data_IF_332026515787
#
_entry.id   IF_332026515787
#
_cell.length_a   1.000
_cell.length_b   1.000
_cell.length_c   1.000
_cell.angle_alpha   90.00
_cell.angle_beta   90.00
_cell.angle_gamma   90.00
#
_symmetry.space_group_name_H-M   'P 1'
#
loop_
_entity.id
_entity.type
_entity.pdbx_description
1 polymer ?
#
# COMPACT_ATOMS: atom_id res chain seq x y z
N UNK A 1 -5.17 -21.97 9.34
CA UNK A 1 -4.93 -20.85 8.79
C UNK A 1 -5.39 -20.33 9.97
N UNK A 2 -4.98 -19.79 11.34
CA UNK A 2 -5.79 -18.77 11.96
C UNK A 2 -6.03 -17.38 11.06
N UNK A 3 -7.54 -17.00 10.97
CA UNK A 3 -8.40 -16.09 10.48
C UNK A 3 -7.60 -14.72 11.40
N UNK A 4 -6.83 -14.42 12.07
CA UNK A 4 -6.76 -13.51 12.83
C UNK A 4 -6.55 -12.42 12.45
N UNK A 5 -5.67 -12.65 11.06
CA UNK A 5 -4.96 -11.69 10.56
C UNK A 5 -6.28 -10.58 9.01
N UNK A 6 -7.31 -11.33 9.22
CA UNK A 6 -8.53 -10.92 8.31
C UNK A 6 -8.72 -9.50 8.39
N UNK A 7 -8.55 -8.84 7.28
CA UNK A 7 -9.10 -7.34 7.30
C UNK A 7 -10.79 -7.54 7.30
N UNK A 8 -11.15 -7.06 9.17
CA UNK A 8 -12.72 -6.55 9.36
C UNK A 8 -12.75 -5.48 8.49
N UNK A 9 -12.26 -4.08 9.00
CA UNK A 9 -12.77 -3.07 7.94
C UNK A 9 -11.32 -1.80 7.69
N UNK A 10 -11.63 -0.97 7.07
CA UNK A 10 -10.80 -0.41 6.52
C UNK A 10 -11.07 1.01 5.76
N UNK A 11 -10.50 2.15 6.68
CA UNK A 11 -10.63 3.86 6.44
C UNK A 11 -9.32 5.14 6.17
N UNK A 12 -9.86 6.09 5.37
CA UNK A 12 -8.81 6.89 5.26
C UNK A 12 -9.48 8.12 6.04
N UNK A 13 -8.67 8.61 7.11
CA UNK A 13 -9.21 9.37 8.17
C UNK A 13 -7.84 10.35 7.87
N UNK A 14 -7.84 11.58 7.02
CA UNK A 14 -7.39 12.44 7.01
C UNK A 14 -5.68 11.83 6.02
N UNK A 15 -4.45 11.93 6.09
CA UNK A 15 -3.39 11.41 6.19
C UNK A 15 -3.30 9.63 6.37
N UNK A 16 -4.08 9.47 7.40
CA UNK A 16 -4.28 7.82 7.23
C UNK A 16 -4.67 6.60 7.37
N UNK A 17 -4.22 6.13 6.92
CA UNK A 17 -5.08 4.61 6.70
C UNK A 17 -5.00 4.14 7.89
N UNK A 18 -6.36 3.63 8.21
CA UNK A 18 -6.63 2.45 9.19
C UNK A 18 -7.26 1.60 8.74
N UNK A 19 -6.64 0.13 9.77
CA UNK A 19 -7.07 -1.46 9.33
C UNK A 19 -7.56 -1.78 10.65
N UNK A 20 -8.47 -2.67 10.56
CA UNK A 20 -8.88 -3.06 12.13
C UNK A 20 -9.02 -4.99 11.42
N UNK A 21 -8.49 -5.63 12.17
CA UNK A 21 -8.40 -7.03 11.84
C UNK A 21 -9.23 -7.63 12.90
N UNK A 22 -9.49 -9.43 12.57
CA UNK A 22 -10.17 -10.25 13.39
C UNK A 22 -10.11 -10.20 14.77
N UNK A 23 -9.01 -10.57 14.82
CA UNK A 23 -8.28 -10.65 16.54
C UNK A 23 -8.26 -9.35 17.22
N UNK A 24 -8.97 -8.05 16.63
CA UNK A 24 -8.87 -7.03 17.53
C UNK A 24 -7.85 -6.49 17.47
N UNK A 25 -7.02 -6.53 16.49
CA UNK A 25 -5.75 -5.69 16.77
C UNK A 25 -6.32 -4.51 15.51
N UNK A 26 -5.42 -3.42 15.44
CA UNK A 26 -6.07 -2.26 14.71
C UNK A 26 -4.46 -1.73 14.18
N UNK A 27 -4.23 -1.34 13.15
CA UNK A 27 -3.09 -0.66 12.53
C UNK A 27 -3.11 0.56 11.81
N UNK A 28 -2.96 1.26 12.22
CA UNK A 28 -2.53 2.90 11.59
C UNK A 28 -1.54 3.23 10.83
N UNK A 29 -1.35 3.22 9.25
CA UNK A 29 -0.32 3.95 8.49
C UNK A 29 -0.28 5.42 8.02
N UNK A 30 0.42 6.27 7.60
CA UNK A 30 0.77 7.79 6.87
C UNK A 30 0.81 7.11 5.26
N UNK A 31 -0.34 7.71 4.91
CA UNK A 31 -0.14 7.46 3.36
C UNK A 31 0.96 8.25 2.76
N UNK A 32 1.66 8.98 3.27
CA UNK A 32 2.80 9.24 2.60
C UNK A 32 4.15 7.60 2.90
N UNK A 33 4.14 7.55 4.01
CA UNK A 33 4.88 6.04 4.06
C UNK A 33 4.22 4.96 2.90
N UNK A 34 2.75 4.87 2.89
CA UNK A 34 2.56 3.66 2.49
C UNK A 34 2.97 3.85 0.73
N UNK A 35 3.04 5.81 0.27
CA UNK A 35 3.36 5.70 -0.99
C UNK A 35 5.29 5.79 -1.54
N UNK A 36 5.69 6.28 -0.09
CA UNK A 36 6.83 5.76 -0.20
C UNK A 36 7.99 4.57 -0.25
N UNK A 37 7.02 3.90 0.55
CA UNK A 37 7.12 2.17 0.21
C UNK A 37 6.61 1.00 -0.37
N UNK A 38 6.08 1.79 -1.82
CA UNK A 38 5.25 1.11 -2.58
C UNK A 38 5.87 -0.29 -3.23
N UNK A 39 5.10 -1.29 -3.11
CA UNK A 39 6.46 -2.22 -3.19
C UNK A 39 6.60 -2.98 -4.65
N UNK A 40 5.85 -2.18 -5.31
CA UNK A 40 5.71 -2.44 -7.02
C UNK A 40 7.11 -2.36 -7.87
N UNK A 41 7.33 -2.97 -8.68
CA UNK A 41 8.63 -3.16 -9.61
C UNK A 41 8.95 -2.11 -9.60
N UNK A 42 8.02 -1.33 -10.74
CA UNK A 42 8.45 0.60 -10.76
C UNK A 42 8.57 1.54 -9.73
N UNK A 43 8.27 0.85 -8.56
CA UNK A 43 9.09 2.13 -7.26
C UNK A 43 10.01 0.64 -6.52
N UNK A 44 10.58 -0.59 -6.16
CA UNK A 44 10.92 -0.56 -5.51
C UNK A 44 12.06 -1.97 -6.36
N UNK A 45 11.84 -1.84 -7.77
CA UNK A 45 12.27 -3.18 -8.39
C UNK A 45 11.85 -3.75 -8.41
N UNK A 46 12.72 -4.91 -8.94
CA UNK A 46 12.69 -6.37 -8.61
C UNK A 46 14.02 -7.27 -8.86
N UNK A 47 14.16 -7.85 -7.90
CA UNK A 47 15.56 -8.82 -8.07
C UNK A 47 14.98 -9.94 -8.32
N UNK A 48 15.53 -10.13 -9.79
CA UNK A 48 15.69 -11.86 -10.04
C UNK A 48 16.60 -12.65 -8.77
N UNK A 49 17.03 -14.06 -9.38
CA UNK A 49 17.27 -15.29 -8.45
C UNK A 49 18.50 -15.42 -8.52
N UNK A 50 19.83 -14.12 -9.20
CA UNK A 50 21.10 -13.82 -9.43
C UNK A 50 20.96 -12.53 -8.54
N UNK A 51 20.16 -12.24 -7.86
CA UNK A 51 20.59 -10.79 -7.13
C UNK A 51 20.93 -9.59 -7.75
N UNK A 52 20.45 -9.41 -8.98
CA UNK A 52 20.42 -8.38 -9.77
C UNK A 52 18.89 -7.31 -9.44
N UNK A 53 18.31 -6.36 -9.56
CA UNK A 53 17.90 -5.47 -9.23
C UNK A 53 17.33 -4.85 -10.91
N UNK A 54 16.46 -4.95 -11.30
CA UNK A 54 15.66 -4.49 -11.84
C UNK A 54 14.73 -2.48 -11.58
N UNK A 55 15.19 -1.86 -11.91
CA UNK A 55 14.27 -0.51 -11.83
C UNK A 55 13.85 0.19 -12.74
N UNK A 56 12.83 0.85 -12.84
CA UNK A 56 12.40 1.70 -13.61
C UNK A 56 13.31 3.35 -13.27
N UNK A 57 13.04 3.97 -14.31
CA UNK A 57 13.10 5.45 -13.75
C UNK A 57 12.95 6.03 -12.81
N UNK A 58 13.33 7.22 -11.80
CA UNK A 58 12.81 7.53 -10.46
C UNK A 58 11.82 8.02 -11.01
N UNK A 59 10.94 7.84 -10.28
CA UNK A 59 9.75 8.59 -10.68
C UNK A 59 9.24 10.42 -9.27
N UNK A 60 9.10 11.39 -10.38
CA UNK A 60 8.92 12.23 -9.54
C UNK A 60 7.75 12.33 -8.83
N UNK A 61 8.02 12.01 -7.82
CA UNK A 61 6.75 12.44 -6.34
C UNK A 61 6.10 13.72 -6.45
N UNK A 62 4.67 13.97 -6.68
CA UNK A 62 4.02 15.48 -6.36
C UNK A 62 3.23 15.45 -5.33
N UNK A 63 2.32 16.54 -4.75
CA UNK A 63 1.40 16.63 -4.04
C UNK A 63 0.29 15.44 -4.23
N UNK A 64 0.21 15.31 -5.34
CA UNK A 64 -1.09 14.37 -5.79
C UNK A 64 -0.98 12.67 -5.31
N UNK A 65 0.88 12.28 -5.45
CA UNK A 65 1.02 10.92 -5.26
C UNK A 65 0.89 10.29 -3.79
N UNK A 66 0.32 11.43 -3.00
CA UNK A 66 -0.04 11.21 -1.17
C UNK A 66 -1.53 10.99 -0.85
N UNK A 67 -1.87 11.56 -2.13
CA UNK A 67 -3.54 11.29 -1.99
C UNK A 67 -3.92 10.30 -2.38
N UNK A 68 -5.11 9.54 -2.13
CA UNK A 68 -6.11 8.12 -2.19
C UNK A 68 -6.83 8.71 -3.48
N UNK A 69 -7.51 8.31 -4.41
CA UNK A 69 -8.62 8.39 -5.06
C UNK A 69 -9.66 7.18 -4.52
N UNK A 70 -8.77 5.90 -4.17
CA UNK A 70 -9.76 4.82 -3.68
C UNK A 70 -8.78 3.31 -3.28
N UNK A 71 -9.71 2.83 -2.16
CA UNK A 71 -8.75 1.36 -2.11
C UNK A 71 -10.45 0.55 -2.29
N UNK A 72 -9.61 -0.77 -3.04
CA UNK A 72 -10.14 -1.98 -3.64
C UNK A 72 -9.27 -3.12 -2.43
N UNK A 73 -10.56 -3.94 -1.62
CA UNK A 73 -10.22 -5.35 -1.09
C UNK A 73 -9.26 -6.48 -2.24
N UNK A 74 -8.72 -7.15 -1.81
CA UNK A 74 -7.85 -8.00 -2.89
C UNK A 74 -8.01 -8.99 -2.11
N UNK A 75 -8.51 -10.05 -2.10
CA UNK A 75 -8.48 -11.58 -2.05
C UNK A 75 -8.64 -12.07 -0.45
N UNK A 76 -9.59 -11.02 0.53
CA UNK A 76 -9.82 -11.41 1.59
C UNK A 76 -7.77 -10.96 2.66
N UNK A 77 -7.53 -10.75 1.82
CA UNK A 77 -5.86 -10.12 2.48
C UNK A 77 -4.90 -8.89 2.32
N UNK A 78 -5.25 -8.62 1.70
CA UNK A 78 -4.72 -6.86 0.74
C UNK A 78 -5.99 -6.00 0.63
N UNK A 79 -5.14 -4.93 0.81
CA UNK A 79 -6.03 -4.02 -0.07
C UNK A 79 -4.94 -3.10 -0.91
N UNK A 80 -5.87 -2.79 -1.77
CA UNK A 80 -4.86 -1.91 -3.43
C UNK A 80 -5.60 -0.18 -3.27
N UNK A 81 -4.61 0.62 -3.33
CA UNK A 81 -4.30 1.86 -2.91
C UNK A 81 -4.37 2.27 -4.31
N UNK A 82 -5.63 3.21 -4.87
CA UNK A 82 -4.98 4.03 -6.08
C UNK A 82 -4.83 5.13 -5.73
N UNK A 83 -4.05 5.77 -6.25
CA UNK A 83 -3.27 7.50 -6.12
C UNK A 83 -3.95 8.32 -7.08
N UNK A 84 -3.94 9.28 -6.83
CA UNK A 84 -4.17 10.84 -7.52
C UNK A 84 -3.18 11.17 -8.49
N UNK A 85 -2.24 10.12 -8.18
CA UNK A 85 -1.00 11.00 -9.56
C UNK A 85 -1.26 9.53 -10.91
N UNK A 86 -2.22 8.77 -10.53
CA UNK A 86 -2.56 7.80 -11.52
C UNK A 86 -1.67 6.90 -11.30
N UNK A 87 -0.77 6.53 -9.97
CA UNK A 87 -0.61 5.35 -9.04
C UNK A 87 -1.37 4.23 -9.00
#
# INVERSE_FOLDING_TARGET
>A
MTDGLAIENYEIVNDLLIVSFADKSESMVPLKLLRERCPCASCEGETDALGNLYKGPEQALNPSSFQISGLQPVGYYGLRPFWKDGH
#
